data_IF_290245431081
#
_entry.id   IF_290245431081
#
_cell.length_a   1.000
_cell.length_b   1.000
_cell.length_c   1.000
_cell.angle_alpha   90.00
_cell.angle_beta   90.00
_cell.angle_gamma   90.00
#
_symmetry.space_group_name_H-M   'P 1'
#
loop_
_entity.id
_entity.type
_entity.pdbx_description
1 polymer ?
#
# COMPACT_ATOMS: atom_id res chain seq x y z
N UNK A 1 -6.56 5.34 16.94
CA UNK A 1 -6.67 5.50 15.99
C UNK A 1 -5.92 4.36 15.62
N UNK A 2 -6.99 3.29 14.50
CA UNK A 2 -6.48 2.33 14.44
C UNK A 2 -5.92 2.37 12.82
N UNK A 3 -4.59 1.58 12.56
CA UNK A 3 -4.09 1.82 11.20
C UNK A 3 -3.52 0.80 11.04
N UNK A 4 -3.98 0.60 9.54
CA UNK A 4 -3.87 -0.23 8.48
C UNK A 4 -2.86 -0.32 7.13
N UNK A 5 -1.79 -0.94 7.18
CA UNK A 5 -0.73 -1.03 6.05
C UNK A 5 -0.85 -2.23 5.29
N UNK A 6 -1.83 -2.09 4.35
CA UNK A 6 -1.90 -3.81 3.20
C UNK A 6 -0.72 -3.02 2.16
N UNK A 7 0.48 -4.84 1.85
CA UNK A 7 1.10 -4.79 0.87
C UNK A 7 1.13 -6.35 0.40
N UNK A 8 1.88 -6.46 -0.33
CA UNK A 8 2.21 -7.84 -0.80
C UNK A 8 2.57 -8.76 0.54
N UNK A 9 3.85 -8.32 0.84
CA UNK A 9 4.65 -8.55 1.59
C UNK A 9 5.44 -7.79 2.81
N UNK A 10 5.79 -8.09 3.75
CA UNK A 10 7.04 -7.22 4.82
C UNK A 10 8.10 -7.36 4.13
N UNK A 11 8.58 -6.09 3.99
CA UNK A 11 10.17 -6.17 3.79
C UNK A 11 11.07 -5.14 4.17
N UNK A 12 12.82 -5.17 4.61
CA UNK A 12 13.49 -4.26 4.88
C UNK A 12 12.81 -2.84 4.68
N UNK A 13 12.74 -2.47 4.27
CA UNK A 13 12.41 -1.18 3.23
C UNK A 13 11.20 -0.68 4.01
N UNK A 14 9.73 -1.40 4.41
CA UNK A 14 9.11 -1.23 5.13
C UNK A 14 9.03 -1.32 6.42
N UNK A 15 9.87 -2.25 7.11
CA UNK A 15 10.04 -2.90 8.35
C UNK A 15 10.25 -1.40 9.00
N UNK A 16 11.42 -0.95 8.96
CA UNK A 16 11.50 0.53 9.77
C UNK A 16 10.31 1.73 10.59
N UNK A 17 9.25 1.52 9.40
CA UNK A 17 8.20 2.31 9.40
C UNK A 17 7.32 1.79 10.21
N UNK A 18 6.84 0.39 10.22
CA UNK A 18 6.09 -0.63 10.82
C UNK A 18 6.47 -0.60 12.37
N UNK A 19 8.06 -0.56 12.38
CA UNK A 19 8.37 -0.65 14.18
C UNK A 19 8.21 0.69 14.43
N UNK A 20 8.14 1.98 14.07
CA UNK A 20 7.99 2.95 14.75
C UNK A 20 6.64 3.33 14.57
N UNK A 21 5.86 2.86 13.88
CA UNK A 21 4.39 2.66 14.45
C UNK A 21 3.60 2.27 15.08
N UNK A 22 4.30 1.13 15.40
CA UNK A 22 3.84 0.18 16.42
C UNK A 22 4.65 1.05 17.84
N UNK A 23 5.79 1.52 18.21
CA UNK A 23 6.06 2.54 19.80
C UNK A 23 5.29 3.34 19.76
N UNK A 24 3.90 3.73 18.68
CA UNK A 24 3.38 5.36 18.82
C UNK A 24 1.99 4.84 19.01
N UNK A 25 1.50 3.54 18.47
CA UNK A 25 0.17 2.87 18.53
C UNK A 25 -0.41 1.83 19.07
N UNK A 26 0.93 0.71 19.56
CA UNK A 26 1.07 -0.23 20.25
C UNK A 26 0.13 -1.28 19.28
N UNK A 27 -1.12 -1.73 19.66
CA UNK A 27 -1.98 -3.01 19.07
C UNK A 27 -3.06 -2.15 18.25
N UNK A 28 -2.31 -1.02 18.18
CA UNK A 28 -3.73 -0.37 17.13
C UNK A 28 -2.98 -0.26 15.79
N UNK A 29 -2.28 -0.58 15.50
CA UNK A 29 -1.10 -1.56 13.98
C UNK A 29 -1.40 -2.34 13.71
N UNK A 30 -1.89 -2.40 12.15
CA UNK A 30 -1.40 -3.83 11.73
C UNK A 30 -0.75 -3.63 10.26
N UNK A 31 -0.21 -4.62 10.13
CA UNK A 31 0.35 -5.10 8.62
C UNK A 31 -0.01 -6.22 8.10
N UNK A 32 -0.51 -6.06 7.17
CA UNK A 32 -1.55 -6.94 6.02
C UNK A 32 -0.79 -7.56 5.15
N UNK A 33 -0.36 -8.87 4.82
CA UNK A 33 0.66 -9.29 4.11
C UNK A 33 -0.88 -10.02 2.91
N UNK A 34 -0.52 -9.98 1.76
CA UNK A 34 -1.56 -10.21 0.68
C UNK A 34 -1.18 -10.96 -0.03
N UNK A 35 0.42 -11.58 0.19
CA UNK A 35 0.49 -12.50 -0.25
C UNK A 35 2.25 -13.27 0.20
N UNK A 36 2.35 -14.67 0.28
CA UNK A 36 3.28 -14.98 0.71
C UNK A 36 4.63 -14.61 -0.14
N UNK A 37 5.65 -14.36 0.67
CA UNK A 37 7.00 -13.92 -0.25
C UNK A 37 7.40 -15.23 -0.91
N UNK A 38 7.95 -15.21 -2.36
CA UNK A 38 8.34 -15.83 -3.41
C UNK A 38 9.88 -16.41 -2.91
N UNK A 39 9.85 -18.00 -3.21
CA UNK A 39 10.12 -18.88 -2.99
C UNK A 39 11.83 -18.14 -3.30
N UNK A 40 11.76 -17.37 -4.93
CA UNK A 40 13.36 -17.09 -5.02
C UNK A 40 13.85 -16.02 -4.06
N UNK A 41 13.04 -15.11 -3.62
CA UNK A 41 13.37 -14.25 -2.81
C UNK A 41 14.21 -15.36 -1.16
N UNK A 42 13.56 -16.01 -0.73
CA UNK A 42 13.50 -16.76 0.56
C UNK A 42 15.32 -17.55 0.35
N UNK A 43 15.61 -18.08 -1.63
CA UNK A 43 16.64 -18.56 -2.04
C UNK A 43 18.06 -17.59 -2.33
N UNK A 44 17.21 -16.50 -2.21
CA UNK A 44 18.18 -15.18 -2.41
C UNK A 44 18.78 -15.08 -0.44
N UNK A 45 18.59 -15.36 0.63
CA UNK A 45 18.45 -15.38 1.52
C UNK A 45 18.08 -14.25 2.19
N UNK A 46 16.66 -13.32 1.91
CA UNK A 46 15.39 -12.62 1.99
C UNK A 46 14.77 -13.81 3.08
N UNK A 47 14.70 -13.47 4.47
CA UNK A 47 13.70 -13.68 6.05
C UNK A 47 12.15 -13.43 5.03
N UNK A 48 11.07 -14.44 5.38
CA UNK A 48 9.95 -13.98 5.70
C UNK A 48 9.91 -13.64 7.05
N UNK A 49 10.14 -12.13 6.99
CA UNK A 49 9.72 -11.13 8.17
C UNK A 49 8.49 -11.40 8.47
N UNK A 50 7.55 -11.72 8.09
CA UNK A 50 6.06 -12.10 8.58
C UNK A 50 5.20 -12.68 9.65
N UNK A 51 6.78 -13.90 9.56
CA UNK A 51 6.76 -15.00 10.89
C UNK A 51 7.05 -14.16 12.14
N UNK A 52 7.67 -13.41 11.76
CA UNK A 52 8.85 -12.58 13.12
C UNK A 52 7.94 -11.56 14.08
N UNK A 53 7.11 -11.52 13.54
CA UNK A 53 6.59 -9.79 13.97
C UNK A 53 4.74 -9.93 14.19
N UNK A 54 4.62 -10.07 15.54
CA UNK A 54 2.84 -9.96 16.25
C UNK A 54 1.55 -9.39 15.33
N UNK A 55 2.18 -7.94 14.78
CA UNK A 55 1.67 -6.66 14.10
C UNK A 55 1.46 -7.87 12.50
N UNK A 56 1.67 -8.32 11.98
CA UNK A 56 1.40 -8.89 10.74
C UNK A 56 0.17 -9.87 10.75
N UNK A 57 -0.42 -9.80 9.76
CA UNK A 57 -1.46 -10.14 9.18
C UNK A 57 -1.73 -11.40 7.75
N UNK A 58 -1.25 -12.64 7.62
CA UNK A 58 -1.15 -13.05 6.35
C UNK A 58 -2.75 -13.16 5.83
N UNK A 59 -3.28 -12.56 5.12
CA UNK A 59 -4.64 -12.86 4.78
C UNK A 59 -4.54 -13.76 3.82
N UNK A 60 -3.65 -14.39 3.18
CA UNK A 60 -3.55 -15.71 2.43
C UNK A 60 -3.77 -16.55 2.71
N UNK A 61 -3.74 -17.00 4.26
CA UNK A 61 -3.34 -18.22 4.97
C UNK A 61 -4.77 -18.63 5.03
N UNK A 62 -5.76 -18.48 5.53
CA UNK A 62 -6.83 -19.03 5.39
C UNK A 62 -8.21 -17.97 5.31
N UNK A 63 -9.32 -18.29 5.03
CA UNK A 63 -10.75 -17.37 4.72
C UNK A 63 -11.04 -16.94 5.68
N UNK A 64 -10.81 -17.33 6.98
CA UNK A 64 -10.92 -16.46 8.30
C UNK A 64 -10.01 -15.38 8.56
N UNK A 65 -8.69 -15.29 7.74
CA UNK A 65 -8.17 -14.70 8.03
C UNK A 65 -8.11 -13.44 6.63
N UNK A 66 -8.07 -13.84 5.72
CA UNK A 66 -8.80 -12.96 4.35
C UNK A 66 -10.20 -12.10 4.85
N UNK A 67 -10.97 -12.97 5.44
CA UNK A 67 -12.36 -11.59 5.88
C UNK A 67 -11.94 -11.10 6.76
N UNK A 68 -11.19 -11.21 7.90
CA UNK A 68 -10.93 -10.47 8.79
C UNK A 68 -9.66 -9.30 8.15
N UNK A 69 -8.86 -9.49 7.16
CA UNK A 69 -8.31 -7.96 6.16
C UNK A 69 -9.14 -7.52 6.08
N UNK A 70 -10.42 -8.23 5.27
CA UNK A 70 -11.65 -7.19 4.56
C UNK A 70 -12.00 -6.14 5.56
N UNK A 71 -12.41 -6.62 6.37
CA UNK A 71 -12.76 -5.95 7.90
C UNK A 71 -12.07 -4.92 8.19
N UNK A 72 -11.17 -5.44 8.45
CA UNK A 72 -9.93 -4.52 9.15
C UNK A 72 -9.58 -3.09 8.33
N UNK A 73 -9.94 -3.43 6.36
CA UNK A 73 -9.49 -2.83 5.33
C UNK A 73 -10.63 -1.67 5.26
N UNK A 74 -12.09 -2.27 5.97
CA UNK A 74 -12.89 -0.94 6.14
C UNK A 74 -13.00 -0.06 7.64
N UNK A 75 -13.07 -0.97 8.50
CA UNK A 75 -13.23 -0.08 9.83
C UNK A 75 -12.16 0.64 10.39
N UNK A 76 -10.94 0.15 9.80
CA UNK A 76 -9.56 0.86 10.54
C UNK A 76 -9.92 2.51 10.01
N UNK A 77 -9.54 3.64 11.18
CA UNK A 77 -9.20 4.91 10.73
C UNK A 77 -8.89 5.28 10.22
N UNK A 78 -7.48 5.06 9.75
CA UNK A 78 -6.37 5.41 8.21
C UNK A 78 -5.73 4.01 7.61
N UNK A 79 -5.90 4.08 6.22
CA UNK A 79 -5.83 2.26 5.75
C UNK A 79 -4.48 3.43 4.56
N UNK A 80 -3.28 2.61 4.77
CA UNK A 80 -2.08 2.56 3.73
C UNK A 80 -2.53 1.33 2.69
N UNK A 81 -2.06 1.63 1.40
CA UNK A 81 -1.95 0.79 0.52
C UNK A 81 -0.74 1.07 -0.33
N UNK A 82 0.13 -0.10 -0.46
CA UNK A 82 1.37 -0.33 -1.50
C UNK A 82 0.83 -1.41 -2.38
N UNK A 83 1.37 -2.47 -2.84
CA UNK A 83 1.73 -3.33 -4.24
C UNK A 83 0.66 -4.59 -3.03
N UNK A 84 -0.79 -4.04 -3.05
CA UNK A 84 -2.10 -5.01 -2.63
C UNK A 84 -2.72 -4.85 -3.19
N UNK A 85 -3.70 -6.01 -3.36
CA UNK A 85 -5.14 -6.18 -4.54
C UNK A 85 -6.02 -4.84 -3.77
N UNK A 86 -6.35 -3.93 -4.54
CA UNK A 86 -7.61 -3.08 -4.29
C UNK A 86 -8.82 -3.23 -3.72
N UNK A 87 -9.06 -4.98 -3.91
CA UNK A 87 -10.12 -5.44 -3.18
C UNK A 87 -10.35 -5.10 -1.32
N UNK A 88 -9.26 -4.39 -0.82
CA UNK A 88 -9.39 -4.60 0.42
C UNK A 88 -9.53 -3.30 0.88
N UNK A 89 -9.69 -2.54 -0.18
CA UNK A 89 -9.88 -0.77 -0.07
C UNK A 89 -11.02 -0.18 -0.68
N UNK A 90 -11.66 -1.15 -1.25
CA UNK A 90 -12.99 -0.73 -2.42
C UNK A 90 -14.21 -0.28 -1.91
N UNK A 91 -14.33 -1.14 -0.32
CA UNK A 91 -15.96 -0.23 0.44
C UNK A 91 -15.36 1.16 0.82
N UNK A 92 -14.08 1.05 1.75
CA UNK A 92 -13.54 2.17 2.10
C UNK A 92 -13.73 3.62 1.13
N UNK A 93 -13.41 3.49 0.27
CA UNK A 93 -13.34 4.24 -0.95
C UNK A 93 -14.55 4.89 -1.63
N UNK A 94 -15.69 3.91 -1.32
CA UNK A 94 -16.80 4.07 -1.85
C UNK A 94 -17.39 5.11 -0.58
N UNK A 95 -17.67 4.93 0.75
CA UNK A 95 -17.97 5.41 1.88
C UNK A 95 -15.92 7.00 1.87
N UNK A 96 -16.03 7.15 0.92
CA UNK A 96 -14.93 8.37 0.98
C UNK A 96 -13.86 8.21 2.01
N UNK A 97 -13.48 6.97 2.75
CA UNK A 97 -12.61 7.12 3.93
C UNK A 97 -11.38 7.14 3.97
N UNK A 98 -10.35 8.08 4.63
CA UNK A 98 -8.91 8.16 4.40
C UNK A 98 -8.19 7.21 4.01
N UNK A 99 -7.64 7.05 3.21
CA UNK A 99 -7.19 6.47 2.49
C UNK A 99 -5.79 6.52 1.84
N UNK A 100 -4.03 6.07 2.33
CA UNK A 100 -3.16 6.35 1.48
C UNK A 100 -2.69 5.19 0.56
N UNK A 101 -2.85 5.95 -0.38
CA UNK A 101 -1.29 4.82 -1.16
C UNK A 101 -0.07 5.17 -1.24
N UNK A 102 0.69 4.57 -0.60
CA UNK A 102 2.44 4.38 -0.60
C UNK A 102 2.96 3.67 -2.31
N UNK A 103 3.56 4.44 -3.08
CA UNK A 103 3.89 3.58 -4.42
C UNK A 103 5.69 4.49 -4.31
N UNK A 104 6.32 4.24 -5.20
CA UNK A 104 7.37 4.18 -5.96
C UNK A 104 7.38 4.74 -6.77
N UNK A 105 8.41 5.35 -7.71
CA UNK A 105 8.21 5.88 -8.43
C UNK A 105 7.62 4.58 -10.11
N UNK A 106 6.55 5.31 -10.75
CA UNK A 106 6.54 4.25 -11.67
C UNK A 106 6.80 4.40 -13.39
N UNK A 107 6.96 5.92 -13.37
CA UNK A 107 7.81 6.13 -14.54
C UNK A 107 9.48 6.20 -14.81
N UNK A 108 9.85 5.05 -14.00
CA UNK A 108 11.42 4.57 -13.96
C UNK A 108 11.72 4.55 -15.39
N UNK A 109 11.12 4.39 -16.29
CA UNK A 109 11.67 3.91 -17.91
C UNK A 109 11.65 5.09 -18.38
N UNK A 110 10.81 6.24 -18.46
CA UNK A 110 10.42 7.58 -19.15
C UNK A 110 8.92 7.22 -18.85
N UNK A 111 8.73 8.70 -19.97
CA UNK A 111 7.22 9.27 -20.00
C UNK A 111 6.43 8.04 -21.29
N UNK A 112 7.31 7.59 -21.67
CA UNK A 112 7.02 6.94 -23.39
C UNK A 112 6.61 5.41 -22.44
N UNK A 113 6.34 5.16 -21.13
CA UNK A 113 5.46 4.12 -21.03
C UNK A 113 3.99 4.69 -20.95
N UNK A 114 3.81 5.68 -20.83
CA UNK A 114 2.42 6.37 -20.73
C UNK A 114 1.81 5.91 -22.00
N UNK A 115 2.85 5.40 -23.22
CA UNK A 115 1.98 4.81 -24.76
C UNK A 115 1.51 3.45 -24.48
N UNK A 116 1.97 2.60 -23.40
CA UNK A 116 1.63 1.17 -23.37
C UNK A 116 0.46 1.35 -22.43
N UNK A 117 -1.00 0.87 -23.52
CA UNK A 117 -2.20 0.94 -22.97
C UNK A 117 -2.24 0.45 -21.45
N UNK A 118 -1.47 -0.86 -21.17
CA UNK A 118 -1.55 -1.62 -19.59
C UNK A 118 -1.16 -1.09 -18.92
N UNK A 119 -0.43 0.09 -19.26
CA UNK A 119 0.93 1.26 -18.09
C UNK A 119 -0.30 1.89 -17.85
N UNK A 120 -0.85 2.70 -18.45
CA UNK A 120 -1.71 3.71 -18.61
C UNK A 120 -3.30 3.08 -18.17
N UNK A 121 -4.01 2.56 -18.68
CA UNK A 121 -4.99 1.86 -17.45
C UNK A 121 -4.52 1.31 -16.17
N UNK A 122 -3.33 0.75 -15.84
CA UNK A 122 -2.76 0.78 -14.22
C UNK A 122 -2.81 2.15 -13.97
N UNK A 123 -2.58 2.82 -14.54
CA UNK A 123 -1.84 4.26 -13.67
C UNK A 123 -3.44 4.99 -13.47
N UNK A 124 -4.25 5.13 -14.39
CA UNK A 124 -5.28 5.42 -14.06
C UNK A 124 -6.58 4.68 -13.16
N UNK A 125 -6.68 3.52 -13.42
CA UNK A 125 -7.23 2.93 -12.25
C UNK A 125 -6.78 2.44 -11.38
N UNK A 126 -5.78 2.56 -10.35
CA UNK A 126 -5.00 2.64 -9.34
C UNK A 126 -4.77 3.88 -8.83
N UNK A 127 -4.87 5.23 -9.10
CA UNK A 127 -4.34 6.80 -8.68
C UNK A 127 -5.47 7.51 -8.98
N UNK A 128 -5.49 7.98 -11.02
CA UNK A 128 -6.11 9.11 -11.15
C UNK A 128 -7.40 9.04 -10.84
N UNK A 129 -8.59 8.18 -11.34
CA UNK A 129 -9.85 7.82 -10.92
C UNK A 129 -9.82 8.11 -9.76
N UNK A 130 -9.18 8.03 -8.64
CA UNK A 130 -9.65 8.56 -7.06
C UNK A 130 -9.17 9.80 -6.84
N UNK A 131 -8.83 10.89 -7.77
CA UNK A 131 -8.86 11.86 -7.42
C UNK A 131 -9.24 12.98 -6.88
N UNK A 132 -10.61 12.68 -6.46
CA UNK A 132 -11.64 13.47 -6.19
C UNK A 132 -12.02 12.69 -5.03
N UNK A 133 -11.82 11.60 -4.14
CA UNK A 133 -11.47 10.71 -3.62
C UNK A 133 -11.12 11.15 -2.18
N UNK A 134 -11.33 10.91 -0.85
CA UNK A 134 -10.36 10.98 0.08
C UNK A 134 -8.72 10.35 0.24
N UNK A 135 -8.80 9.63 -1.11
CA UNK A 135 -7.35 9.01 -0.95
C UNK A 135 -5.96 10.06 -1.19
N UNK A 136 -4.53 9.69 -0.96
CA UNK A 136 -3.85 10.93 -0.45
C UNK A 136 -2.52 10.19 -0.96
N UNK A 137 -1.68 10.03 -1.29
CA UNK A 137 -0.34 9.53 -1.63
C UNK A 137 1.15 9.96 -0.67
N UNK A 138 1.69 8.94 -0.46
CA UNK A 138 2.60 9.02 0.46
C UNK A 138 3.63 8.49 -0.53
N UNK A 139 4.77 9.29 -0.97
CA UNK A 139 6.05 9.26 -1.89
C UNK A 139 7.10 8.45 -1.65
N UNK A 140 7.15 7.39 -1.77
CA UNK A 140 8.61 6.82 -1.89
C UNK A 140 9.98 7.57 -1.91
N UNK A 141 9.33 8.56 -2.96
CA UNK A 141 10.56 9.73 -3.30
C UNK A 141 10.10 10.53 -3.60
N UNK A 142 11.33 11.95 -4.09
CA UNK A 142 10.99 13.14 -4.61
C UNK A 142 10.04 12.87 -6.01
N UNK A 143 10.86 11.82 -6.88
CA UNK A 143 10.16 11.58 -8.33
C UNK A 143 8.83 11.28 -8.42
N UNK A 144 8.70 10.34 -7.38
CA UNK A 144 7.36 9.83 -7.59
C UNK A 144 5.93 10.84 -7.09
N UNK A 145 6.12 12.05 -6.50
CA UNK A 145 5.70 13.34 -6.60
C UNK A 145 5.61 14.06 -7.81
N UNK A 146 6.98 13.89 -8.44
CA UNK A 146 6.94 14.53 -9.80
C UNK A 146 5.84 13.62 -10.75
N UNK A 147 6.77 12.39 -10.87
CA UNK A 147 5.51 11.27 -12.33
C UNK A 147 3.79 11.69 -11.74
N UNK A 148 3.78 11.80 -10.15
CA UNK A 148 1.90 11.70 -10.17
C UNK A 148 1.32 13.05 -10.49
N UNK A 149 2.35 14.56 -10.54
CA UNK A 149 2.08 15.49 -11.02
C UNK A 149 1.82 15.66 -12.49
N UNK A 150 2.60 14.97 -13.25
CA UNK A 150 2.43 14.71 -14.82
C UNK A 150 1.53 14.37 -15.17
N UNK A 151 0.61 13.30 -14.38
CA UNK A 151 -0.20 12.33 -14.88
C UNK A 151 -1.54 12.97 -13.70
N UNK A 152 -1.45 14.27 -13.20
CA UNK A 152 -2.66 15.28 -12.92
C UNK A 152 -3.25 14.01 -11.74
N UNK A 153 -3.00 13.31 -10.83
CA UNK A 153 -3.41 12.45 -10.19
C UNK A 153 -2.58 13.37 -8.56
N UNK A 154 -4.15 12.93 -7.42
CA UNK A 154 -3.47 13.27 -6.72
C UNK A 154 -3.03 15.29 -6.00
N UNK A 155 -3.91 15.92 -6.92
CA UNK A 155 -3.83 17.02 -7.08
C UNK A 155 -3.52 17.74 -5.07
N UNK A 156 -2.48 18.22 -4.91
CA UNK A 156 -2.57 18.83 -3.47
C UNK A 156 -2.49 17.48 -2.14
N UNK A 157 -2.19 16.56 -2.47
CA UNK A 157 -2.37 15.35 -2.04
C UNK A 157 -1.39 14.30 -1.81
N UNK A 158 -0.28 15.01 -1.81
CA UNK A 158 1.36 14.32 -1.85
C UNK A 158 1.85 14.12 -0.76
N UNK A 159 2.39 13.29 0.19
CA UNK A 159 3.55 13.54 0.97
C UNK A 159 4.94 12.30 1.43
N UNK A 160 5.65 12.99 1.80
CA UNK A 160 6.66 11.84 1.61
C UNK A 160 6.52 11.22 2.82
N UNK A 161 7.31 9.76 2.49
CA UNK A 161 7.07 8.60 3.29
C UNK A 161 8.66 8.24 3.80
N UNK A 162 8.64 8.46 5.01
CA UNK A 162 10.20 8.76 5.66
C UNK A 162 10.31 7.82 6.79
#
# INVERSE_FOLDING_TARGET
>A
MQITFFSNFLNHHQLPFCLEMMKHLENQFTFVETEPIEQERLDMGYEDMGEKYPFVLKSYKNDECYARALKIGFESDVVIIGSAPEIFIQERLRENKVTFRYTERILKQGLIRILDPRVSYGIWSQNTRYKKKNMYLLCASAYTAYDMSLLKAYPDKKYKFR
#
